data_IF_930030546756
#
_entry.id   IF_930030546756
#
_cell.length_a   1.000
_cell.length_b   1.000
_cell.length_c   1.000
_cell.angle_alpha   90.00
_cell.angle_beta   90.00
_cell.angle_gamma   90.00
#
_symmetry.space_group_name_H-M   'P 1'
#
loop_
_entity.id
_entity.type
_entity.pdbx_description
1 polymer ?
#
# COMPACT_ATOMS: atom_id res chain seq x y z
N UNK A 1 13.71 91.20 -0.94
CA UNK A 1 14.45 90.78 -2.09
C UNK A 1 15.29 89.28 -2.31
N UNK A 2 14.76 88.50 -2.64
CA UNK A 2 15.24 87.22 -3.56
C UNK A 2 16.08 86.35 -2.77
N UNK A 3 15.40 84.85 -2.45
CA UNK A 3 15.10 84.07 -3.25
C UNK A 3 16.53 82.76 -3.55
N UNK A 4 15.86 81.29 -3.22
CA UNK A 4 16.93 80.28 -3.60
C UNK A 4 17.07 79.38 -2.36
N UNK A 5 16.12 78.10 -2.23
CA UNK A 5 16.60 77.01 -2.96
C UNK A 5 17.58 76.18 -1.78
N UNK A 6 17.02 75.24 -1.44
CA UNK A 6 17.07 73.69 -1.99
C UNK A 6 16.49 72.61 -0.55
N UNK A 7 14.81 72.59 -1.02
CA UNK A 7 14.00 71.89 -0.28
C UNK A 7 14.87 70.29 -1.19
N UNK A 8 14.83 69.87 0.06
CA UNK A 8 14.95 68.27 -0.28
C UNK A 8 14.59 67.09 -1.28
N UNK A 9 14.85 67.05 -2.14
CA UNK A 9 14.18 66.07 -2.97
C UNK A 9 14.26 64.73 -2.35
N UNK A 10 13.77 64.60 -1.80
CA UNK A 10 13.23 63.11 -1.50
C UNK A 10 12.02 62.75 -3.05
N UNK A 11 12.80 62.26 -3.70
CA UNK A 11 12.13 62.25 -4.73
C UNK A 11 11.27 60.84 -4.41
N UNK A 12 10.29 60.41 -4.39
CA UNK A 12 9.16 59.30 -4.00
C UNK A 12 9.55 58.09 -4.84
N UNK A 13 10.05 56.80 -4.04
CA UNK A 13 10.06 55.85 -5.00
C UNK A 13 9.07 55.05 -4.46
N UNK A 14 7.72 55.15 -3.94
CA UNK A 14 6.57 54.22 -3.36
C UNK A 14 5.68 53.98 -4.36
N UNK A 15 5.65 53.75 -5.61
CA UNK A 15 4.87 53.62 -6.34
C UNK A 15 5.82 52.02 -7.45
N UNK A 16 7.19 52.32 -7.29
CA UNK A 16 8.12 51.49 -8.43
C UNK A 16 7.86 50.28 -8.03
N UNK A 17 7.61 49.94 -6.81
CA UNK A 17 7.59 48.59 -5.81
C UNK A 17 6.79 48.20 -5.73
N UNK A 18 5.56 48.80 -5.38
CA UNK A 18 4.18 48.13 -6.20
C UNK A 18 4.08 47.26 -7.73
N UNK A 19 4.21 48.29 -8.38
CA UNK A 19 4.26 47.66 -9.79
C UNK A 19 5.51 46.39 -9.93
N UNK A 20 6.43 46.18 -9.22
CA UNK A 20 7.43 45.71 -9.26
C UNK A 20 7.40 44.10 -8.56
N UNK A 21 6.51 44.41 -7.47
CA UNK A 21 5.67 43.54 -6.69
C UNK A 21 4.62 42.66 -7.46
N UNK A 22 3.28 43.94 -8.01
CA UNK A 22 1.95 43.19 -8.82
C UNK A 22 2.78 42.00 -10.07
N UNK A 23 3.92 42.36 -10.62
CA UNK A 23 4.63 41.94 -11.57
C UNK A 23 5.46 40.34 -11.31
N UNK A 24 5.72 40.61 -10.24
CA UNK A 24 6.19 39.38 -9.75
C UNK A 24 5.61 38.08 -9.20
N UNK A 25 4.23 38.66 -8.05
CA UNK A 25 3.37 37.96 -7.66
C UNK A 25 2.46 37.13 -8.69
N UNK A 26 2.39 37.84 -10.32
CA UNK A 26 2.05 37.26 -11.38
C UNK A 26 2.55 35.93 -12.06
N UNK A 27 4.37 36.56 -11.88
CA UNK A 27 4.80 35.17 -12.17
C UNK A 27 4.65 34.12 -11.69
N UNK A 28 5.13 34.63 -10.21
CA UNK A 28 5.07 32.97 -8.64
C UNK A 28 3.59 32.28 -9.29
N UNK A 29 2.50 33.24 -9.13
CA UNK A 29 1.49 32.54 -9.61
C UNK A 29 1.12 31.52 -10.45
N UNK A 30 1.52 32.23 -11.84
CA UNK A 30 1.83 31.49 -13.21
C UNK A 30 2.95 30.14 -12.91
N UNK A 31 3.99 30.64 -12.82
CA UNK A 31 4.88 29.48 -11.98
C UNK A 31 3.98 28.31 -11.22
N UNK A 32 3.88 28.55 -9.95
CA UNK A 32 2.87 27.68 -9.27
C UNK A 32 1.77 26.86 -9.99
N UNK A 33 0.66 27.70 -10.80
CA UNK A 33 -0.11 27.30 -11.77
C UNK A 33 0.24 26.23 -12.78
N UNK A 34 1.10 26.70 -13.19
CA UNK A 34 1.99 26.03 -14.27
C UNK A 34 2.61 24.03 -13.60
N UNK A 35 2.73 24.38 -12.65
CA UNK A 35 3.66 23.10 -11.37
C UNK A 35 2.62 22.31 -11.12
N UNK A 36 1.27 22.58 -10.83
CA UNK A 36 0.16 22.15 -10.61
C UNK A 36 -0.62 21.33 -12.03
N UNK A 37 -0.51 21.49 -13.05
CA UNK A 37 -1.02 21.34 -14.60
C UNK A 37 -0.18 20.41 -14.55
N UNK A 38 1.04 20.22 -14.69
CA UNK A 38 2.07 19.42 -14.89
C UNK A 38 2.54 18.26 -14.12
N UNK A 39 1.67 18.58 -12.77
CA UNK A 39 2.41 17.31 -11.86
C UNK A 39 1.15 16.44 -11.94
N UNK A 40 -0.19 17.26 -12.64
CA UNK A 40 -1.36 15.65 -12.88
C UNK A 40 -1.41 15.65 -13.89
N UNK A 41 -0.63 16.06 -14.95
CA UNK A 41 -0.51 15.15 -16.38
C UNK A 41 0.89 13.66 -16.08
N UNK A 42 1.66 14.50 -15.05
CA UNK A 42 2.93 13.15 -14.54
C UNK A 42 2.20 12.01 -13.47
N UNK A 43 1.08 12.76 -12.67
CA UNK A 43 0.16 11.43 -11.88
C UNK A 43 -0.22 10.55 -12.96
N UNK A 44 -1.33 11.03 -13.45
CA UNK A 44 -1.71 10.65 -14.54
C UNK A 44 -0.49 9.43 -15.40
N UNK A 45 0.39 9.75 -16.45
CA UNK A 45 1.27 9.01 -16.84
C UNK A 45 1.82 7.37 -15.74
N UNK A 46 2.10 8.07 -14.92
CA UNK A 46 2.44 6.99 -14.03
C UNK A 46 1.77 6.02 -13.53
N UNK A 47 0.11 6.78 -13.83
CA UNK A 47 -1.25 5.90 -13.17
C UNK A 47 -1.32 4.99 -14.06
N UNK A 48 -1.10 5.66 -15.37
CA UNK A 48 -0.94 4.53 -16.77
C UNK A 48 -0.31 3.80 -17.09
N UNK A 49 1.10 3.54 -16.47
CA UNK A 49 2.20 3.10 -16.58
C UNK A 49 2.10 1.84 -15.71
N UNK A 50 1.73 2.08 -14.93
CA UNK A 50 1.37 0.98 -13.88
C UNK A 50 0.15 0.12 -13.99
N UNK A 51 -1.10 0.42 -14.94
CA UNK A 51 -1.85 0.01 -15.40
C UNK A 51 -1.75 -0.87 -16.68
N UNK A 52 -1.00 0.01 -17.66
CA UNK A 52 -0.42 -0.77 -18.89
C UNK A 52 0.48 -2.28 -18.43
N UNK A 53 1.22 -2.04 -17.54
CA UNK A 53 2.37 -3.02 -17.18
C UNK A 53 1.68 -4.12 -16.66
N UNK A 54 0.83 -3.99 -15.46
CA UNK A 54 -0.49 -5.18 -15.37
C UNK A 54 -0.87 -5.58 -16.59
N UNK A 55 -1.39 -5.13 -17.25
CA UNK A 55 -2.52 -5.64 -18.58
C UNK A 55 -1.76 -6.54 -19.48
N UNK A 56 -0.35 -5.43 -19.49
CA UNK A 56 0.71 -6.30 -20.60
C UNK A 56 0.94 -8.11 -19.70
N UNK A 57 1.33 -8.04 -18.49
CA UNK A 57 1.52 -9.07 -18.04
C UNK A 57 0.48 -9.99 -17.93
N UNK A 58 -0.66 -9.59 -17.83
CA UNK A 58 -1.80 -10.90 -17.68
C UNK A 58 -2.19 -10.98 -19.01
N UNK A 59 -2.06 -10.25 -20.24
CA UNK A 59 -2.04 -10.72 -21.23
C UNK A 59 -1.28 -11.56 -21.62
N UNK A 60 0.34 -11.36 -21.41
CA UNK A 60 1.34 -12.66 -21.83
C UNK A 60 1.07 -13.56 -21.11
N UNK A 61 0.46 -13.60 -19.89
CA UNK A 61 -0.10 -14.72 -19.36
C UNK A 61 -0.85 -15.95 -20.18
N UNK A 62 -1.43 -15.22 -21.19
CA UNK A 62 -3.28 -16.15 -21.64
C UNK A 62 -2.17 -16.78 -23.53
N UNK A 63 -0.76 -16.13 -23.47
CA UNK A 63 -0.41 -16.81 -24.84
C UNK A 63 -0.27 -17.89 -24.65
N UNK A 64 -0.29 -18.73 -25.16
CA UNK A 64 -0.41 -18.69 -27.23
C UNK A 64 -1.80 -17.94 -27.61
N UNK A 65 -2.86 -18.27 -26.85
CA UNK A 65 -4.04 -17.97 -27.03
C UNK A 65 -4.24 -16.37 -27.18
N UNK A 66 -4.24 -16.05 -28.32
CA UNK A 66 -4.11 -14.51 -28.77
C UNK A 66 -5.76 -13.58 -28.59
N UNK A 67 -6.93 -14.61 -28.94
CA UNK A 67 -8.41 -13.95 -28.35
C UNK A 67 -8.24 -13.72 -26.44
N UNK A 68 -7.85 -14.82 -25.89
CA UNK A 68 -7.55 -14.78 -24.44
C UNK A 68 -6.81 -13.69 -24.25
N UNK A 69 -5.54 -13.43 -24.89
CA UNK A 69 -4.83 -12.53 -24.42
C UNK A 69 -5.23 -10.80 -24.62
N UNK A 70 -5.74 -10.56 -25.52
CA UNK A 70 -6.67 -9.15 -25.79
C UNK A 70 -7.84 -8.88 -24.48
N UNK A 71 -8.78 -10.29 -24.27
CA UNK A 71 -9.64 -10.41 -23.44
C UNK A 71 -9.24 -9.92 -21.88
N UNK A 72 -8.26 -10.57 -21.66
CA UNK A 72 -7.71 -10.06 -20.11
C UNK A 72 -6.85 -9.31 -20.23
N UNK A 73 -6.00 -8.67 -21.14
CA UNK A 73 -5.47 -7.62 -21.25
C UNK A 73 -6.21 -6.30 -21.13
N UNK A 74 -7.43 -6.09 -21.49
CA UNK A 74 -8.74 -5.31 -21.91
C UNK A 74 -9.20 -5.33 -20.07
N UNK A 75 -9.10 -6.54 -19.88
CA UNK A 75 -9.80 -6.59 -18.67
C UNK A 75 -8.96 -5.96 -17.46
N UNK A 76 -7.67 -6.08 -17.37
CA UNK A 76 -6.59 -5.35 -16.38
C UNK A 76 -6.22 -3.77 -16.75
N UNK A 77 -6.83 -4.01 -18.12
CA UNK A 77 -6.44 -2.00 -18.54
C UNK A 77 -6.93 -1.23 -17.55
N UNK A 78 -6.66 0.41 -17.91
CA UNK A 78 -7.61 1.29 -17.69
C UNK A 78 -8.65 1.97 -18.30
N UNK A 79 -9.18 0.88 -19.22
CA UNK A 79 -9.80 1.28 -20.27
C UNK A 79 -11.01 1.34 -19.60
N UNK A 80 -12.38 1.84 -19.84
CA UNK A 80 -13.70 1.54 -19.50
C UNK A 80 -13.76 0.39 -19.00
N UNK A 81 -14.26 -0.20 -17.70
CA UNK A 81 -14.94 -1.20 -17.40
C UNK A 81 -13.46 -2.17 -16.50
N UNK A 82 -12.27 -1.35 -16.77
CA UNK A 82 -10.98 -2.41 -16.52
C UNK A 82 -10.36 -2.15 -15.14
N UNK A 83 -10.09 -3.06 -14.64
CA UNK A 83 -10.15 -3.48 -13.14
C UNK A 83 -8.94 -2.83 -12.92
N UNK A 84 -8.06 -1.93 -13.60
CA UNK A 84 -6.64 -1.07 -13.15
C UNK A 84 -7.33 0.82 -13.69
N UNK A 85 -8.39 0.56 -13.98
CA UNK A 85 -9.54 2.13 -14.18
C UNK A 85 -8.79 2.49 -12.96
N UNK A 86 -8.39 4.48 -13.11
CA UNK A 86 -8.50 5.50 -12.06
C UNK A 86 -9.53 6.44 -12.35
N UNK A 87 -10.49 6.04 -10.96
CA UNK A 87 -11.57 7.09 -11.46
C UNK A 87 -11.03 8.80 -11.35
N UNK A 88 -10.07 9.23 -11.57
CA UNK A 88 -9.54 10.49 -11.36
C UNK A 88 -9.05 10.92 -12.79
N UNK A 89 -8.94 9.54 -13.87
CA UNK A 89 -8.37 10.25 -14.95
C UNK A 89 -9.90 9.97 -15.96
N UNK A 90 -10.14 11.17 -17.20
CA UNK A 90 -11.10 10.93 -17.57
C UNK A 90 -10.51 9.74 -18.71
N UNK A 91 -11.53 9.22 -19.24
CA UNK A 91 -11.95 7.88 -20.36
C UNK A 91 -10.57 7.66 -21.34
N UNK A 92 -10.01 6.42 -20.49
CA UNK A 92 -8.73 5.90 -20.89
C UNK A 92 -9.29 5.10 -22.16
N UNK A 93 -8.15 5.36 -23.02
CA UNK A 93 -8.12 4.52 -24.56
C UNK A 93 -6.73 3.27 -24.46
N UNK A 94 -7.47 2.42 -24.30
CA UNK A 94 -6.92 1.25 -23.94
C UNK A 94 -6.65 0.09 -25.59
N UNK A 95 -5.51 0.19 -25.83
CA UNK A 95 -5.31 -1.01 -26.87
C UNK A 95 -4.30 -2.54 -26.41
N UNK A 96 -4.89 -3.56 -26.41
CA UNK A 96 -4.33 -4.76 -26.81
C UNK A 96 -3.37 -5.22 -27.74
N UNK A 97 -2.64 -5.34 -28.20
CA UNK A 97 -1.88 -6.13 -29.09
C UNK A 97 -0.97 -7.43 -29.05
N UNK A 98 -1.40 -8.12 -29.27
CA UNK A 98 -0.21 -9.19 -29.49
C UNK A 98 0.76 -9.38 -30.66
N UNK A 99 1.86 -9.20 -29.94
CA UNK A 99 2.57 -9.56 -31.54
C UNK A 99 3.89 -10.05 -30.98
N UNK A 100 4.63 -10.35 -32.33
CA UNK A 100 6.03 -11.00 -32.01
C UNK A 100 7.13 -10.93 -32.22
N UNK A 101 8.17 -10.65 -31.09
CA UNK A 101 9.23 -10.25 -30.68
C UNK A 101 10.54 -11.13 -30.85
N UNK A 102 11.37 -10.91 -32.07
CA UNK A 102 12.35 -11.81 -32.02
C UNK A 102 12.24 -12.80 -33.05
N UNK A 103 12.01 -14.07 -32.99
CA UNK A 103 11.90 -15.74 -33.97
C UNK A 103 10.91 -15.76 -33.11
N UNK A 104 9.71 -15.43 -33.33
CA UNK A 104 8.26 -16.66 -33.17
C UNK A 104 7.95 -17.70 -34.28
N UNK A 105 7.43 -18.60 -33.61
CA UNK A 105 7.29 -19.91 -34.22
C UNK A 105 5.57 -19.45 -34.75
N UNK A 106 5.21 -20.54 -34.97
CA UNK A 106 3.80 -20.20 -35.29
C UNK A 106 2.60 -19.41 -34.52
N UNK A 107 3.34 -19.24 -33.21
CA UNK A 107 2.45 -18.64 -31.96
C UNK A 107 3.04 -17.28 -31.68
N UNK A 108 2.60 -16.12 -31.50
CA UNK A 108 2.71 -15.10 -30.84
C UNK A 108 3.73 -15.23 -29.58
N UNK A 109 4.51 -14.68 -29.65
CA UNK A 109 5.23 -14.36 -28.23
C UNK A 109 5.59 -13.48 -26.69
N UNK A 110 4.35 -12.08 -27.57
CA UNK A 110 4.49 -11.06 -26.74
C UNK A 110 3.59 -10.07 -27.05
N UNK A 111 2.20 -9.50 -25.86
CA UNK A 111 1.73 -8.59 -26.05
C UNK A 111 2.11 -6.89 -25.55
N UNK A 112 1.74 -6.20 -26.59
CA UNK A 112 2.11 -4.96 -26.66
C UNK A 112 0.31 -3.89 -25.77
N UNK A 113 1.03 -3.38 -25.01
CA UNK A 113 -0.08 -2.63 -24.57
C UNK A 113 -0.26 -1.15 -24.24
N UNK A 114 -0.57 -0.23 -25.25
CA UNK A 114 -0.92 0.85 -25.08
C UNK A 114 -2.03 1.63 -24.40
N UNK A 115 -1.71 2.68 -23.43
CA UNK A 115 -2.72 3.36 -23.18
C UNK A 115 -2.81 4.94 -22.92
N UNK A 116 -3.70 5.35 -23.72
CA UNK A 116 -3.91 7.40 -23.68
C UNK A 116 -4.84 7.56 -23.14
N UNK A 117 -4.86 9.02 -22.58
CA UNK A 117 -5.92 9.88 -22.01
C UNK A 117 -5.50 11.14 -22.24
N UNK A 118 -6.44 12.28 -21.96
CA UNK A 118 -6.44 13.73 -22.03
C UNK A 118 -6.66 14.03 -21.06
N UNK A 119 -5.78 14.34 -20.08
CA UNK A 119 -5.85 15.31 -18.77
C UNK A 119 -5.49 16.83 -18.99
N UNK A 120 -7.31 17.39 -18.52
CA UNK A 120 -8.13 18.68 -19.04
C UNK A 120 -6.75 19.20 -17.58
N UNK A 121 -6.42 20.40 -18.43
CA UNK A 121 -5.69 21.89 -17.47
C UNK A 121 -6.18 22.59 -16.77
N UNK A 122 -6.34 23.16 -15.37
CA UNK A 122 -7.05 24.21 -14.76
C UNK A 122 -6.58 25.50 -14.81
N UNK A 123 -5.41 25.79 -15.17
CA UNK A 123 -4.23 26.68 -15.21
C UNK A 123 -3.91 27.18 -16.96
N UNK A 124 -3.42 26.28 -17.80
CA UNK A 124 -3.03 25.75 -18.96
C UNK A 124 -4.57 26.36 -20.24
N UNK A 125 -5.66 26.59 -19.46
CA UNK A 125 -6.95 27.07 -20.21
C UNK A 125 -6.77 28.75 -20.26
N UNK A 126 -5.90 29.00 -19.13
CA UNK A 126 -6.13 30.71 -19.60
C UNK A 126 -4.85 30.98 -21.00
N UNK A 127 -4.32 30.29 -21.30
CA UNK A 127 -3.05 30.54 -22.64
C UNK A 127 -3.77 29.26 -23.48
N UNK A 128 -4.89 29.22 -23.44
CA UNK A 128 -5.56 28.24 -24.37
C UNK A 128 -5.07 27.21 -24.91
N UNK A 129 -4.36 26.12 -23.78
CA UNK A 129 -4.33 24.91 -23.69
C UNK A 129 -5.16 23.86 -22.83
N UNK A 130 -6.41 23.92 -23.54
CA UNK A 130 -7.11 22.96 -23.23
C UNK A 130 -6.88 21.61 -22.46
N UNK A 131 -6.21 20.82 -22.43
CA UNK A 131 -5.54 19.37 -21.99
C UNK A 131 -4.69 19.26 -22.51
N UNK A 132 -3.62 18.06 -21.69
CA UNK A 132 -2.39 17.53 -22.00
C UNK A 132 -2.85 16.23 -22.39
N UNK A 133 -2.68 15.85 -23.73
CA UNK A 133 -2.44 14.54 -23.71
C UNK A 133 -1.09 13.69 -22.96
N UNK A 134 -1.66 11.61 -22.52
CA UNK A 134 -0.43 11.32 -22.00
C UNK A 134 -0.84 10.26 -22.57
N UNK A 135 0.00 9.00 -22.82
CA UNK A 135 0.14 8.05 -23.59
C UNK A 135 1.30 7.36 -22.52
N UNK A 136 1.13 5.76 -22.64
CA UNK A 136 2.13 4.55 -22.40
C UNK A 136 1.99 3.57 -23.09
N UNK A 137 2.98 2.81 -23.20
CA UNK A 137 3.12 2.10 -23.65
C UNK A 137 3.77 0.73 -22.32
N UNK A 138 3.48 -0.46 -22.86
CA UNK A 138 4.37 -1.52 -21.57
C UNK A 138 4.06 -2.58 -23.15
N UNK A 139 4.92 -3.79 -22.52
CA UNK A 139 5.24 -4.90 -23.58
C UNK A 139 5.69 -6.36 -22.62
N UNK A 140 4.74 -6.85 -22.53
CA UNK A 140 5.37 -8.35 -22.17
C UNK A 140 5.83 -9.56 -23.13
N UNK A 141 6.24 -10.26 -22.51
CA UNK A 141 6.75 -11.40 -23.02
C UNK A 141 5.84 -12.80 -22.42
N UNK A 142 6.10 -13.51 -23.07
CA UNK A 142 5.68 -15.18 -22.55
C UNK A 142 6.92 -16.13 -22.73
N UNK A 143 7.55 -16.30 -21.32
CA UNK A 143 8.58 -17.43 -20.75
C UNK A 143 7.70 -18.81 -21.06
N UNK A 144 9.33 -19.80 -21.09
CA UNK A 144 9.32 -20.88 -20.89
C UNK A 144 8.34 -21.61 -19.80
N UNK A 145 7.21 -21.85 -19.29
CA UNK A 145 6.81 -22.23 -18.18
C UNK A 145 5.79 -21.40 -17.49
N UNK A 146 5.20 -20.86 -18.63
CA UNK A 146 4.15 -20.01 -18.34
C UNK A 146 4.12 -18.60 -17.36
N UNK A 147 5.94 -18.10 -17.60
CA UNK A 147 5.83 -16.87 -16.48
C UNK A 147 5.98 -15.74 -17.39
N UNK A 148 5.37 -14.58 -17.16
CA UNK A 148 5.45 -13.66 -17.84
C UNK A 148 6.12 -12.77 -17.50
N UNK A 149 6.90 -11.84 -17.94
CA UNK A 149 8.18 -10.83 -17.89
C UNK A 149 7.86 -9.57 -19.22
N UNK A 150 7.63 -8.19 -17.85
CA UNK A 150 7.75 -6.91 -18.69
C UNK A 150 9.48 -6.82 -19.94
N UNK A 151 9.53 -6.37 -20.40
CA UNK A 151 10.41 -5.87 -21.63
C UNK A 151 10.33 -4.36 -22.08
N UNK A 152 11.19 -3.72 -22.11
CA UNK A 152 12.18 -2.51 -22.50
C UNK A 152 11.70 -2.25 -23.96
N UNK A 153 12.45 -3.08 -24.51
CA UNK A 153 12.65 -3.85 -26.02
C UNK A 153 12.43 -4.81 -27.21
N UNK A 154 11.76 -4.35 -27.74
CA UNK A 154 11.46 -4.99 -29.16
C UNK A 154 12.61 -6.30 -29.34
N UNK A 155 12.63 -7.95 -29.31
CA UNK A 155 12.67 -8.52 -29.85
C UNK A 155 14.06 -9.71 -29.28
N UNK A 156 15.25 -9.00 -28.13
CA UNK A 156 16.37 -10.04 -27.42
C UNK A 156 15.79 -10.35 -26.31
N UNK A 157 14.70 -9.99 -25.83
CA UNK A 157 14.17 -10.30 -24.40
C UNK A 157 13.51 -11.17 -24.48
N UNK A 158 12.49 -11.96 -25.35
CA UNK A 158 11.49 -13.00 -25.45
C UNK A 158 12.48 -14.29 -25.48
N UNK A 159 13.56 -14.77 -26.15
CA UNK A 159 14.21 -15.72 -26.15
C UNK A 159 15.27 -16.26 -25.71
N UNK A 160 15.14 -16.03 -24.42
CA UNK A 160 15.99 -16.98 -23.54
C UNK A 160 15.34 -18.32 -23.01
N UNK A 161 15.25 -19.60 -23.66
CA UNK A 161 15.02 -20.79 -23.03
C UNK A 161 16.14 -21.76 -23.99
N UNK A 162 17.11 -22.32 -22.87
CA UNK A 162 17.62 -23.57 -23.16
C UNK A 162 19.97 -23.62 -22.87
N UNK A 163 19.92 -24.22 -21.85
CA UNK A 163 20.96 -23.98 -21.30
C UNK A 163 21.53 -24.36 -19.88
N UNK A 164 21.48 -25.76 -19.79
CA UNK A 164 22.00 -26.50 -18.31
C UNK A 164 23.38 -26.34 -17.93
N UNK A 165 23.62 -26.11 -16.76
CA UNK A 165 24.71 -26.69 -16.29
C UNK A 165 25.66 -25.49 -15.30
N UNK A 166 25.97 -25.55 -14.41
CA UNK A 166 26.68 -25.80 -13.55
C UNK A 166 27.41 -24.02 -13.44
N UNK A 167 27.96 -23.86 -12.01
CA UNK A 167 29.09 -22.92 -11.89
C UNK A 167 29.28 -21.78 -11.31
N UNK A 168 29.23 -21.17 -10.15
CA UNK A 168 29.14 -19.85 -9.15
C UNK A 168 30.29 -19.29 -10.50
N UNK A 169 29.72 -17.71 -10.18
CA UNK A 169 30.07 -16.63 -10.77
C UNK A 169 29.64 -15.51 -10.87
N UNK A 170 30.32 -14.30 -9.93
CA UNK A 170 29.70 -12.91 -10.32
C UNK A 170 29.93 -12.16 -11.89
N UNK A 171 29.25 -11.21 -11.94
CA UNK A 171 29.67 -10.00 -13.53
C UNK A 171 29.07 -10.69 -14.79
N UNK A 172 28.59 -9.71 -15.16
CA UNK A 172 28.77 -7.98 -14.97
C UNK A 172 27.46 -7.99 -16.01
N UNK A 173 25.80 -7.17 -16.19
CA UNK A 173 25.29 -6.72 -16.78
C UNK A 173 26.17 -5.45 -17.43
N UNK A 174 25.55 -4.97 -18.61
CA UNK A 174 26.18 -3.59 -19.17
C UNK A 174 25.36 -2.64 -19.05
N UNK A 175 26.33 -1.60 -18.53
CA UNK A 175 26.43 0.02 -17.88
C UNK A 175 25.31 0.32 -18.53
N UNK A 176 24.22 1.49 -18.55
CA UNK A 176 23.53 2.14 -18.74
C UNK A 176 24.78 3.74 -19.23
N UNK A 177 24.21 4.19 -20.54
CA UNK A 177 24.48 5.63 -20.40
C UNK A 177 22.58 6.49 -20.22
N UNK A 178 22.55 7.48 -19.21
CA UNK A 178 22.32 8.26 -18.94
C UNK A 178 20.42 8.21 -19.69
N UNK A 179 19.77 8.85 -18.78
CA UNK A 179 18.83 9.86 -17.93
C UNK A 179 17.49 9.06 -17.21
N UNK A 180 16.87 9.62 -16.30
CA UNK A 180 16.62 9.09 -14.88
C UNK A 180 15.12 8.54 -15.20
N UNK A 181 15.29 7.02 -15.00
CA UNK A 181 14.22 6.49 -14.86
C UNK A 181 14.66 5.29 -13.55
N UNK A 182 14.20 5.50 -12.46
CA UNK A 182 14.38 4.37 -11.30
C UNK A 182 12.79 3.32 -11.46
N UNK A 183 13.92 2.66 -12.14
CA UNK A 183 12.78 1.53 -12.65
C UNK A 183 13.83 0.24 -11.68
N UNK A 184 12.28 -0.18 -10.52
CA UNK A 184 12.63 -0.98 -9.19
C UNK A 184 12.54 -2.14 -11.06
N UNK A 185 13.24 -2.90 -10.92
CA UNK A 185 12.95 -4.55 -11.52
C UNK A 185 12.98 -5.22 -10.44
N UNK A 186 11.57 -6.17 -10.41
CA UNK A 186 11.34 -6.97 -9.63
C UNK A 186 11.62 -8.11 -10.72
N UNK A 187 12.85 -8.90 -10.00
CA UNK A 187 13.06 -10.22 -10.93
C UNK A 187 12.06 -11.53 -10.39
N UNK A 188 11.35 -12.14 -10.22
CA UNK A 188 10.47 -12.80 -10.08
C UNK A 188 11.32 -14.32 -10.81
N UNK A 189 12.44 -14.86 -10.38
CA UNK A 189 12.99 -16.26 -10.70
C UNK A 189 11.72 -17.36 -9.79
N UNK A 190 10.89 -17.76 -11.02
CA UNK A 190 10.24 -19.27 -10.33
C UNK A 190 10.76 -20.12 -10.80
N UNK A 191 11.84 -21.09 -10.00
CA UNK A 191 11.95 -22.47 -10.45
C UNK A 191 10.74 -23.51 -9.84
N UNK A 192 10.17 -24.27 -10.74
CA UNK A 192 9.37 -24.94 -10.78
C UNK A 192 9.91 -26.40 -11.12
N UNK A 193 10.16 -27.18 -10.33
CA UNK A 193 10.49 -28.99 -10.45
C UNK A 193 9.61 -29.54 -10.99
N UNK A 194 9.43 -30.38 -11.78
CA UNK A 194 8.03 -30.85 -12.70
C UNK A 194 7.20 -32.11 -11.46
N UNK A 195 6.24 -32.06 -11.30
CA UNK A 195 5.71 -33.20 -11.40
C UNK A 195 4.37 -33.08 -11.91
N UNK A 196 3.82 -34.65 -12.30
CA UNK A 196 2.65 -34.69 -13.25
C UNK A 196 1.14 -34.22 -12.57
N UNK A 197 0.22 -33.66 -13.77
CA UNK A 197 -1.00 -34.09 -14.05
C UNK A 197 -2.20 -33.91 -13.02
N UNK A 198 -2.84 -32.72 -13.24
CA UNK A 198 -3.63 -32.55 -12.33
C UNK A 198 -4.60 -30.70 -12.82
N UNK A 199 -5.74 -31.55 -13.41
CA UNK A 199 -6.65 -30.05 -13.65
C UNK A 199 -6.60 -28.51 -13.15
N UNK A 200 -6.10 -27.73 -14.12
CA UNK A 200 -5.65 -26.38 -14.08
C UNK A 200 -6.58 -25.17 -13.48
N UNK A 201 -7.10 -25.42 -12.63
CA UNK A 201 -8.20 -23.91 -12.11
C UNK A 201 -7.02 -22.74 -12.58
N UNK A 202 -7.41 -21.62 -13.32
CA UNK A 202 -6.73 -20.40 -13.49
C UNK A 202 -6.35 -20.14 -13.03
N UNK A 203 -4.88 -19.25 -13.36
CA UNK A 203 -4.17 -18.77 -12.16
C UNK A 203 -4.94 -17.01 -11.36
N UNK A 204 -4.83 -17.26 -10.51
CA UNK A 204 -5.29 -16.36 -9.65
C UNK A 204 -3.73 -15.20 -9.45
N UNK A 205 -4.38 -13.89 -10.20
CA UNK A 205 -3.72 -13.03 -9.69
C UNK A 205 -3.49 -11.67 -8.45
N UNK A 206 -3.12 -11.85 -7.90
CA UNK A 206 -3.44 -10.62 -6.25
C UNK A 206 -3.87 -9.33 -7.14
N UNK A 207 -5.06 -9.12 -7.07
CA UNK A 207 -5.61 -7.79 -7.39
C UNK A 207 -5.43 -6.57 -6.20
N UNK A 208 -5.27 -5.19 -6.33
CA UNK A 208 -5.59 -4.10 -5.03
C UNK A 208 -6.79 -4.73 -4.52
N UNK A 209 -6.20 -4.73 -3.40
CA UNK A 209 -7.09 -5.31 -1.85
C UNK A 209 -7.66 -4.53 -1.51
N UNK A 210 -9.22 -4.20 -1.49
CA UNK A 210 -10.42 -3.48 -0.85
C UNK A 210 -11.26 -4.14 -0.01
N UNK A 211 -11.38 -3.59 1.18
CA UNK A 211 -12.10 -3.88 2.47
C UNK A 211 -13.89 -3.80 1.51
N UNK A 212 -14.17 -2.89 1.17
CA UNK A 212 -15.48 -2.45 0.86
C UNK A 212 -15.96 -1.67 2.28
N UNK A 213 -15.48 -1.44 3.32
CA UNK A 213 -16.06 -0.57 4.71
C UNK A 213 -15.63 0.30 4.61
N UNK A 214 -16.81 1.53 5.51
CA UNK A 214 -17.97 0.73 6.10
C UNK A 214 -18.83 1.18 5.30
N UNK A 215 -19.88 0.42 5.55
CA UNK A 215 -21.44 0.47 4.80
C UNK A 215 -21.95 0.31 6.09
N UNK A 216 -23.33 0.64 5.69
CA UNK A 216 -25.07 0.14 6.70
C UNK A 216 -25.63 -1.18 6.57
N UNK A 217 -25.34 -2.07 7.80
CA UNK A 217 -26.24 -3.18 7.59
C UNK A 217 -26.73 -3.62 9.00
N UNK A 218 -27.71 -4.62 8.71
CA UNK A 218 -27.90 -5.71 10.44
C UNK A 218 -26.73 -5.85 11.17
N UNK A 219 -25.55 -5.76 10.61
CA UNK A 219 -24.03 -6.03 11.46
C UNK A 219 -23.76 -4.49 11.67
N UNK A 220 -23.87 -4.52 13.19
CA UNK A 220 -23.22 -2.76 13.18
C UNK A 220 -21.30 -2.30 13.08
N UNK A 221 -20.95 -3.70 12.87
CA UNK A 221 -19.48 -3.66 12.58
C UNK A 221 -19.00 -3.12 11.44
N UNK A 222 -19.91 -3.43 10.65
CA UNK A 222 -19.51 -2.90 9.05
C UNK A 222 -19.84 -1.82 8.77
N UNK A 223 -20.74 -0.99 9.75
CA UNK A 223 -20.66 0.50 10.37
C UNK A 223 -20.05 1.10 10.83
N UNK A 224 -18.52 0.58 10.89
CA UNK A 224 -17.59 1.52 12.49
C UNK A 224 -16.68 1.63 11.32
N UNK A 225 -16.31 3.30 11.34
CA UNK A 225 -15.31 3.80 10.76
C UNK A 225 -13.98 3.63 11.44
N UNK A 226 -12.99 3.24 10.27
CA UNK A 226 -11.21 3.82 10.92
C UNK A 226 -10.91 4.79 10.37
N UNK A 227 -10.46 6.12 11.44
CA UNK A 227 -10.18 7.04 11.18
C UNK A 227 -8.61 7.38 10.47
N UNK A 228 -7.68 6.06 10.91
CA UNK A 228 -6.60 6.07 11.05
C UNK A 228 -5.61 5.55 10.12
N UNK A 229 -6.62 4.88 8.94
CA UNK A 229 -5.84 3.88 8.24
C UNK A 229 -4.49 4.42 7.76
N UNK A 230 -4.32 5.80 7.73
CA UNK A 230 -3.15 5.94 7.11
C UNK A 230 -1.70 5.64 7.73
N UNK A 231 -1.79 5.48 8.61
CA UNK A 231 -1.07 4.80 9.51
C UNK A 231 -0.49 3.33 8.98
N UNK A 232 -0.80 2.73 8.12
CA UNK A 232 -0.32 1.25 7.76
C UNK A 232 0.34 2.26 6.26
N UNK A 233 1.28 2.02 6.58
CA UNK A 233 2.12 2.50 5.28
C UNK A 233 2.55 1.35 4.51
N UNK A 234 2.44 0.22 4.41
CA UNK A 234 3.13 -0.67 3.02
C UNK A 234 3.02 -2.21 3.84
N UNK A 235 2.51 -2.66 2.83
CA UNK A 235 2.16 -4.86 3.10
C UNK A 235 3.20 -4.98 2.64
N UNK A 236 4.05 -6.55 2.35
CA UNK A 236 4.17 -7.32 1.72
C UNK A 236 4.39 -8.68 2.84
N UNK A 237 4.53 -9.56 1.68
CA UNK A 237 4.36 -10.09 -0.16
C UNK A 237 3.14 -9.94 -0.64
N UNK A 238 2.86 -9.73 -1.89
CA UNK A 238 1.90 -10.42 -2.59
C UNK A 238 1.98 -11.75 -2.96
N UNK A 239 2.81 -12.44 -2.82
CA UNK A 239 3.28 -13.92 -2.91
C UNK A 239 3.73 -14.31 -2.43
N UNK A 240 3.36 -15.20 -1.37
CA UNK A 240 4.19 -16.35 -0.42
C UNK A 240 4.11 -17.75 -0.90
N UNK A 241 5.34 -18.43 -1.26
CA UNK A 241 5.76 -18.88 -1.78
C UNK A 241 6.43 -20.14 -0.75
N UNK A 242 6.54 -20.12 0.53
CA UNK A 242 6.34 -21.28 1.64
C UNK A 242 6.50 -20.79 2.97
N UNK A 243 6.99 -22.22 3.46
CA UNK A 243 7.82 -21.90 4.65
C UNK A 243 8.21 -21.13 5.91
N UNK A 244 9.00 -20.10 4.88
CA UNK A 244 10.04 -19.37 5.47
C UNK A 244 9.39 -17.72 5.66
N UNK A 245 8.44 -17.90 4.65
CA UNK A 245 7.84 -16.14 4.15
C UNK A 245 7.30 -15.79 5.50
N UNK A 246 7.18 -14.05 5.68
CA UNK A 246 6.42 -13.28 6.58
C UNK A 246 5.48 -12.64 5.94
N UNK A 247 3.93 -12.36 6.10
CA UNK A 247 3.40 -11.08 6.03
C UNK A 247 4.08 -10.42 6.77
N UNK A 248 4.04 -9.44 6.51
CA UNK A 248 4.01 -8.05 7.21
C UNK A 248 3.48 -6.72 6.56
N UNK A 249 3.67 -5.65 7.61
CA UNK A 249 2.79 -4.84 7.81
C UNK A 249 3.87 -3.62 8.56
N UNK A 250 4.02 -2.35 7.74
CA UNK A 250 4.90 -1.50 8.30
C UNK A 250 3.85 -0.39 8.90
N UNK A 251 3.93 0.12 10.08
CA UNK A 251 3.10 1.02 10.23
C UNK A 251 3.92 2.48 10.67
N UNK A 252 3.89 3.86 10.22
CA UNK A 252 4.08 5.09 10.93
C UNK A 252 3.29 6.31 10.95
N UNK A 253 3.26 6.40 12.25
CA UNK A 253 2.93 7.94 12.75
C UNK A 253 3.71 8.80 13.53
N UNK A 254 2.63 9.79 14.35
CA UNK A 254 3.40 10.76 15.50
C UNK A 254 3.46 10.47 16.68
N UNK A 255 2.70 9.05 16.84
CA UNK A 255 2.90 8.23 18.39
C UNK A 255 3.44 6.40 18.20
N UNK A 256 4.01 6.42 18.81
CA UNK A 256 4.22 4.59 19.06
C UNK A 256 3.23 3.97 18.85
N UNK A 257 3.45 2.71 18.02
CA UNK A 257 2.36 1.43 17.48
C UNK A 257 2.16 1.17 19.12
N UNK A 258 0.57 1.33 19.51
CA UNK A 258 -0.24 0.61 20.68
C UNK A 258 0.18 -1.36 20.42
N UNK A 259 1.03 -1.95 21.35
CA UNK A 259 1.17 -3.32 21.32
C UNK A 259 0.29 -4.30 21.90
N UNK A 260 -0.85 -3.51 22.48
CA UNK A 260 -1.77 -4.00 23.36
C UNK A 260 -2.00 -3.60 24.77
N UNK A 261 -2.70 -4.64 25.21
CA UNK A 261 -3.26 -3.90 27.06
C UNK A 261 -2.72 -4.67 28.03
N UNK A 262 -1.96 -4.11 28.55
CA UNK A 262 -1.02 -4.54 30.03
C UNK A 262 -1.95 -4.77 31.49
N UNK A 263 -2.89 -3.67 31.27
CA UNK A 263 -4.03 -3.83 32.57
C UNK A 263 -5.10 -2.66 31.88
N UNK A 264 -5.98 -3.50 32.73
CA UNK A 264 -7.67 -3.65 32.29
C UNK A 264 -8.12 -3.17 34.34
N UNK A 265 -8.78 -2.11 34.00
CA UNK A 265 -9.10 -1.48 35.48
C UNK A 265 -10.08 -1.20 35.39
N UNK A 266 -11.27 -1.92 36.55
CA UNK A 266 -13.11 -1.85 36.28
C UNK A 266 -13.03 -0.94 37.50
N UNK A 267 -13.95 -0.11 37.33
CA UNK A 267 -14.77 0.96 38.43
C UNK A 267 -15.95 0.72 38.56
N UNK A 268 -16.44 0.15 39.96
CA UNK A 268 -17.62 -0.02 40.18
C UNK A 268 -18.13 0.83 41.50
N UNK A 269 -19.34 1.24 41.81
CA UNK A 269 -19.83 1.80 42.69
C UNK A 269 -19.28 1.17 44.27
N UNK A 270 -19.04 -0.09 44.13
CA UNK A 270 -18.05 -0.65 45.34
C UNK A 270 -16.95 -0.22 45.98
N UNK A 271 -15.97 -0.19 44.19
CA UNK A 271 -14.68 -0.31 44.27
C UNK A 271 -13.62 -0.02 43.10
N UNK A 272 -12.51 -0.39 42.88
CA UNK A 272 -11.90 -0.51 41.97
C UNK A 272 -10.83 -1.95 41.86
N UNK A 273 -11.17 -2.75 40.82
CA UNK A 273 -9.95 -3.79 40.58
C UNK A 273 -9.58 -3.69 39.50
N UNK A 274 -8.41 -4.33 39.73
CA UNK A 274 -7.15 -4.13 38.13
C UNK A 274 -6.89 -5.88 38.23
N UNK A 275 -6.70 -6.16 36.66
CA UNK A 275 -6.49 -7.23 35.48
C UNK A 275 -5.27 -6.85 35.24
N UNK A 276 -4.20 -7.77 35.24
CA UNK A 276 -3.25 -7.34 34.99
C UNK A 276 -2.63 -8.58 33.74
N UNK A 277 -1.94 -8.04 32.62
CA UNK A 277 -2.09 -8.74 31.51
C UNK A 277 -0.45 -8.73 30.90
N UNK A 278 0.56 -9.43 30.51
CA UNK A 278 1.74 -9.77 30.35
C UNK A 278 1.89 -8.94 28.74
N UNK A 279 2.53 -7.67 28.69
CA UNK A 279 2.81 -7.36 27.72
C UNK A 279 4.71 -7.49 27.07
N UNK A 280 4.73 -7.68 26.27
CA UNK A 280 6.50 -6.79 25.52
C UNK A 280 6.86 -5.65 26.08
N UNK A 281 7.63 -5.57 26.68
CA UNK A 281 8.11 -4.41 26.91
C UNK A 281 9.12 -4.09 26.02
N UNK A 282 9.37 -2.54 25.55
CA UNK A 282 9.92 -2.06 24.31
C UNK A 282 11.88 -2.00 25.29
N UNK A 283 12.40 -3.33 25.24
CA UNK A 283 13.90 -3.27 26.16
C UNK A 283 14.85 -2.32 25.38
N UNK A 284 14.92 -1.99 24.57
CA UNK A 284 15.96 -1.10 23.59
C UNK A 284 15.40 -0.01 22.62
N UNK A 285 15.61 0.98 22.22
CA UNK A 285 14.79 1.91 21.61
C UNK A 285 15.69 2.45 20.41
N UNK A 286 16.00 2.06 19.09
CA UNK A 286 13.92 0.88 18.74
C UNK A 286 14.68 -0.50 18.94
N UNK A 287 13.56 -1.22 19.26
CA UNK A 287 13.92 -2.73 19.33
C UNK A 287 13.05 -3.76 18.78
N UNK A 288 13.39 -5.13 19.16
CA UNK A 288 12.63 -6.18 18.51
C UNK A 288 12.22 -6.51 19.66
N UNK A 289 10.96 -7.79 19.29
CA UNK A 289 10.30 -8.88 19.82
C UNK A 289 9.99 -9.87 19.19
N UNK A 290 10.33 -11.02 19.54
CA UNK A 290 9.90 -13.06 18.53
C UNK A 290 8.88 -12.97 19.41
N UNK A 291 7.27 -13.11 18.95
CA UNK A 291 6.13 -13.80 19.69
C UNK A 291 5.86 -12.97 20.66
N UNK A 292 5.66 -11.47 20.57
CA UNK A 292 4.99 -11.01 21.54
C UNK A 292 4.13 -10.84 22.53
N UNK A 293 3.95 -10.75 23.82
CA UNK A 293 2.93 -10.79 24.88
C UNK A 293 2.17 -9.58 24.22
N UNK A 294 0.94 -10.04 23.84
CA UNK A 294 -0.05 -8.63 23.46
C UNK A 294 -0.84 -8.30 24.27
N UNK A 295 -0.82 -8.47 25.96
CA UNK A 295 -1.85 -8.60 27.09
C UNK A 295 -2.67 -9.37 26.90
N UNK A 296 -4.28 -8.09 26.89
CA UNK A 296 -5.27 -8.77 26.91
C UNK A 296 -5.76 -9.30 25.93
N UNK A 297 -6.24 -10.23 25.28
CA UNK A 297 -6.95 -10.46 24.06
C UNK A 297 -8.43 -10.99 23.86
N UNK A 298 -9.04 -10.97 25.23
CA UNK A 298 -10.25 -11.73 25.36
C UNK A 298 -11.22 -10.02 23.90
N UNK A 299 -11.81 -10.51 23.22
CA UNK A 299 -13.29 -9.54 22.15
C UNK A 299 -13.64 -9.06 23.15
N UNK A 300 -14.77 -9.84 23.91
CA UNK A 300 -15.74 -9.26 24.74
C UNK A 300 -15.84 -9.43 26.09
N UNK A 301 -16.85 -8.75 27.14
CA UNK A 301 -16.79 -8.92 28.18
C UNK A 301 -16.22 -7.35 28.84
N UNK A 302 -16.22 -7.66 30.03
CA UNK A 302 -15.85 -6.35 30.64
C UNK A 302 -14.02 -5.94 30.90
N UNK A 303 -13.43 -7.24 30.71
CA UNK A 303 -11.79 -7.67 30.58
C UNK A 303 -11.58 -7.89 29.09
N UNK A 304 -12.69 -7.43 28.34
CA UNK A 304 -11.69 -7.54 26.82
C UNK A 304 -10.93 -6.62 26.68
N UNK A 305 -9.92 -6.75 25.34
CA UNK A 305 -8.84 -5.71 25.22
C UNK A 305 -9.05 -5.12 24.03
N UNK A 306 -10.57 -4.87 23.67
CA UNK A 306 -10.64 -4.12 22.92
C UNK A 306 -10.91 -2.66 22.90
N UNK A 307 -11.20 -1.79 21.42
CA UNK A 307 -11.36 -0.14 22.00
C UNK A 307 -13.31 -0.17 22.57
N UNK A 308 -13.69 0.85 22.62
CA UNK A 308 -15.30 0.82 22.14
C UNK A 308 -16.19 0.59 21.30
N UNK A 309 -15.42 0.19 20.05
CA UNK A 309 -15.97 -0.68 18.91
C UNK A 309 -16.13 -1.96 18.78
N UNK A 310 -15.04 -1.93 19.71
CA UNK A 310 -15.03 -3.96 19.35
C UNK A 310 -13.41 -4.74 18.94
N UNK A 311 -13.04 -3.60 18.29
CA UNK A 311 -11.46 -3.37 17.38
C UNK A 311 -10.77 -4.12 18.34
N UNK A 312 -9.38 -5.23 18.48
CA UNK A 312 -8.98 -5.91 19.13
C UNK A 312 -8.08 -4.49 19.38
N UNK A 313 -6.99 -4.42 20.40
CA UNK A 313 -5.69 -2.94 21.06
C UNK A 313 -4.89 -3.58 20.32
N UNK A 314 -4.50 -4.86 20.21
CA UNK A 314 -2.95 -5.75 19.46
C UNK A 314 -2.98 -5.48 18.18
N UNK A 315 -1.80 -4.86 17.60
CA UNK A 315 -1.95 -5.16 15.61
C UNK A 315 -2.55 -6.49 15.26
N UNK A 316 -3.70 -6.93 14.75
CA UNK A 316 -4.56 -7.75 14.28
C UNK A 316 -4.52 -8.53 12.96
N UNK A 317 -4.09 -9.40 12.55
CA UNK A 317 -4.18 -9.89 11.15
C UNK A 317 -5.60 -10.41 11.31
N UNK A 318 -6.15 -10.11 9.99
CA UNK A 318 -7.59 -11.15 9.84
C UNK A 318 -7.51 -11.71 8.35
N UNK A 319 -8.11 -12.83 7.94
CA UNK A 319 -7.87 -13.86 6.54
C UNK A 319 -8.97 -14.07 6.40
N UNK A 320 -9.25 -14.07 5.07
CA UNK A 320 -10.41 -13.92 4.16
C UNK A 320 -10.16 -15.16 2.72
N UNK A 321 -10.01 -16.35 2.82
CA UNK A 321 -10.04 -16.82 1.29
C UNK A 321 -11.21 -16.38 0.66
N UNK A 322 -10.50 -15.57 -0.54
CA UNK A 322 -11.35 -15.13 -1.61
C UNK A 322 -10.68 -15.79 -2.65
N UNK A 323 -10.22 -16.62 -3.16
CA UNK A 323 -9.78 -17.62 -3.71
C UNK A 323 -11.39 -17.71 -4.95
N UNK A 324 -11.98 -18.65 -4.36
CA UNK A 324 -13.21 -18.74 -5.55
C UNK A 324 -14.45 -17.43 -5.40
N UNK A 325 -14.39 -16.42 -4.26
CA UNK A 325 -15.20 -15.38 -3.91
C UNK A 325 -14.27 -13.83 -3.66
N UNK A 326 -13.71 -13.17 -4.51
CA UNK A 326 -13.81 -12.14 -4.49
C UNK A 326 -14.28 -11.13 -3.53
N UNK A 327 -15.82 -11.25 -3.23
CA UNK A 327 -16.19 -10.33 -2.80
C UNK A 327 -16.61 -11.04 -0.76
N UNK A 328 -16.13 -12.47 -1.20
CA UNK A 328 -16.20 -12.62 0.34
C UNK A 328 -15.37 -11.73 1.68
N UNK A 329 -16.52 -12.02 2.40
CA UNK A 329 -16.08 -10.77 3.86
C UNK A 329 -15.98 -12.22 5.05
N UNK A 330 -15.84 -13.26 4.91
CA UNK A 330 -16.09 -14.03 5.73
C UNK A 330 -15.39 -14.13 7.17
N UNK A 331 -13.77 -13.85 6.76
CA UNK A 331 -13.18 -13.87 7.39
C UNK A 331 -12.54 -12.79 7.97
N UNK A 332 -13.09 -11.34 7.12
CA UNK A 332 -13.04 -9.84 7.51
C UNK A 332 -13.60 -9.56 9.08
N UNK A 333 -12.64 -8.74 9.56
CA UNK A 333 -13.02 -8.39 11.19
C UNK A 333 -14.66 -7.82 11.78
N UNK A 334 -15.05 -7.45 10.75
CA UNK A 334 -16.66 -6.63 10.35
C UNK A 334 -17.87 -8.29 10.46
N UNK A 335 -16.82 -8.90 10.28
CA UNK A 335 -17.83 -10.42 9.97
C UNK A 335 -17.55 -11.81 11.23
N UNK A 336 -17.21 -11.31 12.18
CA UNK A 336 -17.01 -11.89 13.13
C UNK A 336 -15.59 -12.73 12.82
N UNK A 337 -14.70 -12.14 12.51
CA UNK A 337 -13.49 -13.02 12.26
C UNK A 337 -12.77 -13.07 12.69
N UNK A 338 -11.66 -14.10 13.51
CA UNK A 338 -10.76 -14.42 14.63
C UNK A 338 -9.28 -13.31 14.45
N UNK A 339 -8.99 -12.70 15.06
CA UNK A 339 -8.07 -11.82 15.02
C UNK A 339 -6.66 -12.47 15.63
N UNK A 340 -6.01 -12.28 14.96
CA UNK A 340 -4.14 -13.22 14.97
C UNK A 340 -3.43 -11.87 14.91
N UNK A 341 -2.70 -12.44 16.17
CA UNK A 341 -1.87 -11.69 16.89
C UNK A 341 -0.15 -11.91 16.14
N UNK A 342 0.46 -10.79 15.90
CA UNK A 342 2.16 -10.79 15.40
C UNK A 342 3.19 -11.77 15.80
N UNK A 343 3.70 -12.55 15.32
CA UNK A 343 4.61 -13.65 15.59
C UNK A 343 5.85 -12.93 16.06
N UNK A 344 6.02 -11.51 15.31
CA UNK A 344 7.09 -10.85 15.45
C UNK A 344 6.97 -9.13 15.26
N UNK A 345 7.69 -8.17 16.52
CA UNK A 345 7.16 -6.87 16.00
C UNK A 345 8.29 -6.01 16.16
N UNK A 346 9.01 -5.28 15.26
CA UNK A 346 10.25 -4.32 15.55
C UNK A 346 9.72 -3.07 15.34
N UNK A 347 10.99 -1.93 15.95
CA UNK A 347 10.73 -0.51 16.35
C UNK A 347 10.64 -0.52 17.03
N UNK A 348 9.69 0.53 17.41
CA UNK A 348 9.26 1.16 18.74
C UNK A 348 7.61 1.14 18.83
N UNK A 349 6.89 0.60 20.02
CA UNK A 349 5.67 0.41 20.52
C UNK A 349 5.62 0.63 22.00
N UNK A 350 4.62 0.53 22.19
CA UNK A 350 4.28 1.08 23.45
C UNK A 350 2.78 -0.18 24.06
N UNK A 351 2.74 0.34 25.25
CA UNK A 351 1.52 -0.80 26.16
C UNK A 351 0.28 0.26 25.92
N UNK A 352 -0.87 -0.28 26.55
CA UNK A 352 -2.19 0.75 26.79
C UNK A 352 -2.72 0.26 28.68
N UNK A 353 -3.46 0.43 29.21
CA UNK A 353 -4.41 0.40 30.09
C UNK A 353 -5.70 1.10 29.64
N UNK A 354 -6.57 0.19 30.05
CA UNK A 354 -8.26 0.25 29.90
C UNK A 354 -8.94 1.12 30.89
N UNK A 355 -9.40 1.67 30.94
CA UNK A 355 -10.55 1.77 32.35
C UNK A 355 -11.71 1.51 31.96
N UNK A 356 -12.61 0.84 32.31
CA UNK A 356 -13.50 0.33 32.67
C UNK A 356 -14.65 1.23 33.44
N UNK A 357 -15.31 2.11 33.71
CA UNK A 357 -16.25 3.22 34.79
C UNK A 357 -17.85 2.48 34.03
N UNK A 358 -17.96 1.44 35.26
CA UNK A 358 -19.41 0.80 35.58
C UNK A 358 -20.44 1.94 36.27
N UNK A 359 -19.86 2.97 37.25
CA UNK A 359 -20.76 3.70 37.53
C UNK A 359 -21.37 4.40 36.51
N UNK A 360 -21.02 4.78 35.59
CA UNK A 360 -21.35 5.34 34.35
C UNK A 360 -22.48 4.30 33.98
N UNK A 361 -23.86 5.34 32.67
CA UNK A 361 -24.69 4.38 31.93
C UNK A 361 -25.15 5.08 30.74
N UNK A 362 -24.33 4.18 29.58
CA UNK A 362 -23.66 2.90 29.63
C UNK A 362 -22.03 2.88 30.17
N UNK A 363 -21.89 1.96 30.33
CA UNK A 363 -20.29 1.75 31.00
C UNK A 363 -19.47 2.27 30.16
N UNK A 364 -18.68 3.35 30.76
CA UNK A 364 -17.31 4.32 29.73
C UNK A 364 -16.18 3.15 29.88
N UNK A 365 -16.22 3.13 27.93
CA UNK A 365 -14.61 2.68 28.30
C UNK A 365 -13.54 3.66 27.70
N UNK A 366 -12.25 3.85 28.44
CA UNK A 366 -11.14 4.72 28.37
C UNK A 366 -10.01 4.08 28.09
N UNK A 367 -9.52 4.33 26.92
CA UNK A 367 -8.26 3.91 26.47
C UNK A 367 -6.61 4.99 27.15
N UNK A 368 -5.81 4.15 27.98
CA UNK A 368 -4.78 5.44 27.77
C UNK A 368 -3.82 4.95 27.58
N UNK A 369 -2.96 4.91 26.67
CA UNK A 369 -1.57 4.50 26.51
C UNK A 369 -0.48 4.85 27.40
N UNK A 370 0.58 4.21 27.24
CA UNK A 370 1.93 4.13 27.78
C UNK A 370 2.92 5.69 27.41
N UNK A 371 3.28 6.17 28.14
CA UNK A 371 4.58 7.52 27.12
C UNK A 371 4.82 7.21 25.86
N UNK A 372 5.16 7.85 24.67
CA UNK A 372 5.96 7.29 23.86
C UNK A 372 7.52 7.14 24.07
N UNK A 373 8.11 6.12 23.43
CA UNK A 373 9.37 6.10 23.32
C UNK A 373 10.38 7.34 22.47
N UNK A 374 11.39 7.16 22.07
CA UNK A 374 12.47 7.74 21.43
C UNK A 374 11.67 7.62 19.87
N UNK A 375 11.58 8.57 19.20
CA UNK A 375 11.88 8.67 17.25
C UNK A 375 12.47 7.80 17.09
N UNK A 376 12.09 7.57 16.39
CA UNK A 376 12.82 6.17 15.80
C UNK A 376 13.19 6.36 14.06
N UNK A 377 12.28 7.24 13.53
CA UNK A 377 12.26 7.56 12.15
C UNK A 377 12.87 6.27 11.20
N UNK A 378 12.05 5.46 11.16
CA UNK A 378 11.75 4.48 10.54
C UNK A 378 13.50 3.45 10.44
N UNK A 379 14.11 3.77 11.69
CA UNK A 379 15.05 3.19 12.04
C UNK A 379 14.59 1.75 13.09
N UNK A 380 14.29 0.53 12.07
CA UNK A 380 13.22 -0.46 13.08
C UNK A 380 14.05 -1.93 13.87
N UNK A 381 15.32 -1.34 14.10
CA UNK A 381 16.77 -2.13 15.11
C UNK A 381 17.13 -3.46 14.10
N UNK A 382 17.93 -3.95 15.20
CA UNK A 382 18.08 -5.04 14.44
C UNK A 382 17.15 -6.15 14.10
N UNK A 383 17.57 -7.04 12.86
CA UNK A 383 16.73 -8.11 12.68
C UNK A 383 15.09 -7.64 12.16
N UNK A 384 14.90 -6.21 11.67
CA UNK A 384 13.61 -5.52 10.75
C UNK A 384 14.36 -5.51 9.43
N UNK A 385 12.99 -5.98 8.61
CA UNK A 385 12.95 -5.61 7.17
C UNK A 385 13.25 -3.84 6.87
N UNK A 386 13.87 -3.90 5.93
CA UNK A 386 14.02 -2.48 5.34
C UNK A 386 12.56 -1.86 4.88
N UNK A 387 12.08 -0.61 5.34
CA UNK A 387 10.32 -0.68 4.87
C UNK A 387 10.93 0.27 3.46
N UNK A 388 9.91 0.02 2.63
CA UNK A 388 9.68 0.28 0.89
C UNK A 388 10.25 2.25 1.17
N UNK A 389 10.85 2.17 -0.03
CA UNK A 389 11.49 3.39 -0.30
C UNK A 389 10.11 4.58 -0.42
N UNK A 390 10.31 5.62 0.08
CA UNK A 390 9.17 7.14 -0.31
C UNK A 390 7.82 6.91 0.75
N UNK A 391 8.02 5.83 1.47
CA UNK A 391 6.73 5.89 2.66
C UNK A 391 7.37 7.20 4.00
N UNK A 392 6.07 7.68 4.31
CA UNK A 392 6.06 9.16 4.73
C UNK A 392 6.77 8.92 6.52
N UNK A 393 6.74 9.68 6.98
CA UNK A 393 7.71 9.43 8.57
C UNK A 393 7.45 10.61 9.04
N UNK A 394 6.61 10.28 10.13
CA UNK A 394 5.85 10.97 11.66
C UNK A 394 6.81 10.94 12.47
N UNK A 395 7.90 9.82 12.76
CA UNK A 395 8.70 9.94 13.63
C UNK A 395 8.73 8.39 14.29
N UNK A 396 7.62 7.95 14.41
CA UNK A 396 7.82 6.71 14.98
C UNK A 396 7.19 5.30 13.85
N UNK A 397 8.07 4.55 13.88
CA UNK A 397 7.84 3.53 13.04
C UNK A 397 7.92 1.68 13.55
N UNK A 398 7.64 1.45 13.47
CA UNK A 398 6.79 0.23 13.46
C UNK A 398 6.95 -0.99 11.97
N UNK A 399 7.31 -2.14 12.41
CA UNK A 399 6.69 -3.46 11.62
C UNK A 399 6.38 -4.80 12.51
N UNK A 400 5.10 -5.01 11.92
CA UNK A 400 4.57 -6.09 12.87
C UNK A 400 4.60 -7.14 11.43
N UNK A 401 5.07 -8.86 11.89
CA UNK A 401 5.24 -9.75 10.94
C UNK A 401 4.24 -11.26 11.30
N UNK A 402 3.72 -11.91 10.54
CA UNK A 402 3.33 -13.56 10.80
C UNK A 402 3.76 -13.94 10.08
N UNK A 403 4.13 -15.46 10.45
CA UNK A 403 5.14 -16.26 10.20
C UNK A 403 3.98 -17.05 9.06
N UNK A 404 3.87 -16.95 7.80
CA UNK A 404 2.98 -18.11 6.89
C UNK A 404 3.19 -19.54 7.65
N UNK A 405 3.76 -19.93 7.72
CA UNK A 405 3.61 -21.16 8.49
C UNK A 405 2.53 -21.44 9.78
N UNK A 406 2.39 -20.20 10.60
CA UNK A 406 1.22 -20.22 11.44
C UNK A 406 0.17 -20.18 11.03
N UNK A 407 -0.38 -19.76 9.90
CA UNK A 407 -1.62 -19.33 9.54
C UNK A 407 -2.19 -20.26 8.81
N UNK A 408 -1.69 -21.45 8.68
CA UNK A 408 -2.52 -22.02 8.03
C UNK A 408 -3.06 -22.20 6.49
N UNK A 409 -2.60 -21.43 5.68
CA UNK A 409 -2.64 -21.10 4.45
C UNK A 409 -2.68 -22.32 3.69
N UNK A 410 -3.16 -22.23 2.41
CA UNK A 410 -3.46 -23.34 1.37
C UNK A 410 -2.87 -23.14 0.21
N UNK A 411 -1.70 -24.37 -0.19
CA UNK A 411 -1.07 -23.63 -1.64
C UNK A 411 -2.25 -23.67 -2.49
N UNK A 412 -1.94 -22.62 -3.56
CA UNK A 412 -3.16 -22.57 -4.75
C UNK A 412 -4.32 -21.73 -4.64
N UNK A 413 -4.10 -20.81 -3.26
CA UNK A 413 -5.44 -20.21 -3.00
C UNK A 413 -4.76 -18.62 -2.75
N UNK A 414 -6.07 -17.79 -2.80
CA UNK A 414 -6.07 -16.00 -3.02
C UNK A 414 -6.30 -15.79 -1.83
N UNK A 415 -5.60 -15.49 -0.49
CA UNK A 415 -5.95 -14.54 0.11
C UNK A 415 -6.01 -13.23 0.28
N UNK A 416 -7.51 -12.67 0.99
CA UNK A 416 -7.27 -11.16 1.57
C UNK A 416 -6.89 -10.96 2.66
N UNK A 417 -5.82 -10.31 3.19
CA UNK A 417 -5.24 -9.77 4.10
C UNK A 417 -5.80 -8.80 5.31
N UNK A 418 -6.37 -8.76 5.71
CA UNK A 418 -6.65 -7.18 6.84
C UNK A 418 -5.93 -6.94 7.85
N UNK A 419 -5.70 -5.56 8.09
CA UNK A 419 -4.84 -5.35 9.09
C UNK A 419 -5.26 -4.59 9.91
N UNK A 420 -5.00 -4.69 11.28
CA UNK A 420 -5.53 -3.33 12.46
C UNK A 420 -4.73 -3.20 12.87
N UNK A 421 -4.93 -1.79 13.55
CA UNK A 421 -3.32 -1.30 14.35
C UNK A 421 -3.99 0.43 15.15
N UNK A 422 -3.52 0.39 16.30
CA UNK A 422 -4.18 1.41 16.76
C UNK A 422 -2.75 2.73 17.00
N UNK A 423 -2.64 3.60 16.53
CA UNK A 423 -2.27 5.18 16.54
C UNK A 423 -1.12 5.45 17.77
N UNK A 424 -2.36 4.99 18.60
CA UNK A 424 -1.55 4.91 20.52
C UNK A 424 -1.32 6.33 21.06
N UNK A 425 -2.56 7.19 20.34
CA UNK A 425 -2.71 8.69 20.77
C UNK A 425 -4.02 8.44 21.24
N UNK A 426 -4.98 7.66 21.23
CA UNK A 426 -6.49 7.42 21.76
C UNK A 426 -6.92 8.29 22.07
N UNK A 427 -6.90 9.45 21.94
CA UNK A 427 -7.85 11.11 22.42
C UNK A 427 -9.35 11.33 21.59
N UNK A 428 -9.12 10.85 20.98
CA UNK A 428 -10.65 10.92 19.90
C UNK A 428 -11.91 9.85 20.08
N UNK A 429 -13.05 10.84 19.92
CA UNK A 429 -14.32 9.41 20.10
C UNK A 429 -14.29 8.97 18.91
N UNK A 430 -14.57 7.67 18.63
CA UNK A 430 -14.23 7.07 17.62
C UNK A 430 -13.00 6.04 17.26
N UNK A 431 -11.83 6.16 18.09
CA UNK A 431 -10.62 5.40 18.43
C UNK A 431 -9.77 5.58 17.16
N UNK A 432 -8.56 6.30 17.54
CA UNK A 432 -7.48 6.23 16.76
C UNK A 432 -6.82 5.03 16.25
N UNK A 433 -7.63 4.74 15.18
CA UNK A 433 -7.22 2.75 14.91
C UNK A 433 -7.19 3.10 12.66
N UNK A 434 -6.77 2.51 12.46
CA UNK A 434 -6.22 2.06 10.99
C UNK A 434 -6.69 1.11 10.33
N UNK A 435 -7.27 0.51 9.58
CA UNK A 435 -7.24 -0.88 8.72
C UNK A 435 -7.02 -0.28 7.51
N UNK A 436 -6.69 -1.38 6.64
CA UNK A 436 -6.23 -1.83 5.35
C UNK A 436 -5.97 -3.25 5.27
N UNK A 437 -5.79 -3.27 3.48
CA UNK A 437 -5.75 -4.83 3.72
C UNK A 437 -4.60 -4.59 2.34
N UNK A 438 -4.25 -6.31 2.37
CA UNK A 438 -3.57 -6.58 0.80
C UNK A 438 -4.06 -7.88 0.60
N UNK A 439 -3.70 -8.40 -0.32
CA UNK A 439 -4.08 -9.52 -1.30
C UNK A 439 -2.76 -10.71 -1.26
N UNK A 440 -2.55 -11.71 -1.25
CA UNK A 440 -1.21 -13.22 -0.82
C UNK A 440 -2.07 -13.96 -1.56
N UNK A 441 -1.15 -14.28 -2.81
CA UNK A 441 -1.29 -15.34 -3.77
C UNK A 441 -0.37 -17.00 -2.15
N UNK A 442 -0.66 -18.16 -2.65
CA UNK A 442 0.25 -18.89 -1.99
C UNK A 442 0.08 -20.22 -2.92
N UNK A 443 1.37 -20.15 -4.07
CA UNK A 443 1.20 -20.88 -5.55
C UNK A 443 0.99 -22.16 -4.98
N UNK A 444 0.49 -22.99 -6.24
CA UNK A 444 0.33 -24.49 -5.74
C UNK A 444 0.82 -25.61 -6.22
#
# INVERSE_FOLDING_TARGET
MFGGKWRKTLRTSDGQVTVLFALMLTVLLGAAAFTVDVGRAYFAQRSLQASADASALAAAGALPDTAQAVSLGGQYGGGAGGRNAVGSLPSVDAAVTPECLGTCGPSLNAVQVTQHTSVDTIFGRVLGIDSISVGVKAIACAGTGGVAYLVNSAASACNGGGGGGGGGGSTTAPTTTTSPATTTTTTTTTTTKTTTTGTTTPPITPGLCTLGYPYVSSNPLTSVTFSESTVLRAFAPNIATGAGDTIKVWYNDEHALTLGVRQIVVKTATGTSTSTYSISSLLTDPGSTVSPAVGATALTGTLAGTDPDGRPMFPALFITDVTNNPASTSGDWQSGGTPIPPNAVFGTWKGAVITVDQTKKPATRTITPDADPTKNNWSLGPGSDTPPSGLANEGYGAEARWNVNSLGLKPGHLYRMEFMVHDGDQNKTGGDSGEACNTVLMPG
#
